data_IF_144912002795
#
_entry.id   IF_144912002795
#
_cell.length_a   1.000
_cell.length_b   1.000
_cell.length_c   1.000
_cell.angle_alpha   90.00
_cell.angle_beta   90.00
_cell.angle_gamma   90.00
#
_symmetry.space_group_name_H-M   'P 1'
#
loop_
_entity.id
_entity.type
_entity.pdbx_description
1 polymer ?
#
# COMPACT_ATOMS: atom_id res chain seq x y z
N UNK A 1 7.46 -83.60 22.60
CA UNK A 1 8.82 -83.87 22.63
C UNK A 1 9.83 -82.66 22.30
N UNK A 2 10.53 -82.17 23.37
CA UNK A 2 11.83 -81.71 23.03
C UNK A 2 11.48 -79.78 22.83
N UNK A 3 10.95 -79.03 23.59
CA UNK A 3 12.36 -77.91 23.84
C UNK A 3 13.54 -77.83 23.30
N UNK A 4 14.07 -76.63 22.68
CA UNK A 4 14.69 -75.97 23.00
C UNK A 4 14.86 -74.52 22.56
N UNK A 5 15.15 -74.02 23.81
CA UNK A 5 15.82 -72.16 24.05
C UNK A 5 16.50 -71.76 22.83
N UNK A 6 15.98 -70.15 23.13
CA UNK A 6 17.29 -69.22 21.80
C UNK A 6 16.92 -67.95 22.63
N UNK A 7 18.16 -67.98 23.17
CA UNK A 7 18.55 -66.61 23.80
C UNK A 7 18.60 -65.20 23.68
N UNK A 8 17.74 -63.98 24.55
CA UNK A 8 17.72 -62.88 23.94
C UNK A 8 18.72 -62.21 23.79
N UNK A 9 18.76 -61.34 22.73
CA UNK A 9 19.84 -59.96 22.58
C UNK A 9 18.79 -59.22 22.28
N UNK A 10 18.77 -58.29 23.11
CA UNK A 10 18.12 -56.78 23.56
C UNK A 10 19.13 -56.35 22.48
N UNK A 11 18.65 -54.82 21.55
CA UNK A 11 19.57 -54.02 20.92
C UNK A 11 18.78 -53.16 21.83
N UNK A 12 19.80 -52.04 22.56
CA UNK A 12 19.46 -51.25 23.02
C UNK A 12 18.96 -50.06 22.35
N UNK A 13 17.77 -49.24 23.35
CA UNK A 13 17.49 -48.18 22.74
C UNK A 13 17.82 -47.14 22.58
N UNK A 14 18.50 -46.60 21.80
CA UNK A 14 19.43 -45.30 21.54
C UNK A 14 18.20 -44.23 21.74
N UNK A 15 17.85 -43.37 22.59
CA UNK A 15 16.84 -42.58 22.79
C UNK A 15 17.90 -41.21 21.81
N UNK A 16 16.94 -41.15 20.83
CA UNK A 16 17.14 -40.08 20.02
C UNK A 16 16.76 -38.78 20.33
N UNK A 17 17.37 -37.88 21.35
CA UNK A 17 17.06 -36.94 21.74
C UNK A 17 16.80 -35.54 20.09
N UNK A 18 15.45 -35.71 19.37
CA UNK A 18 15.25 -34.58 18.35
C UNK A 18 15.56 -33.31 19.26
N UNK A 19 16.75 -32.58 19.62
CA UNK A 19 16.12 -31.09 19.73
C UNK A 19 15.18 -30.84 18.85
N UNK A 20 13.91 -30.67 18.86
CA UNK A 20 12.81 -29.95 18.37
C UNK A 20 13.36 -28.31 18.63
N UNK A 21 14.40 -27.76 17.48
CA UNK A 21 14.80 -26.24 17.65
C UNK A 21 13.14 -25.80 17.71
N UNK A 22 12.68 -25.62 18.78
CA UNK A 22 11.76 -24.11 18.38
C UNK A 22 11.89 -23.17 17.49
N UNK A 23 11.63 -23.19 16.77
CA UNK A 23 11.42 -21.99 14.97
C UNK A 23 10.46 -20.87 15.89
N UNK A 24 11.20 -20.44 16.76
CA UNK A 24 10.36 -19.12 17.11
C UNK A 24 10.00 -18.64 15.60
N UNK A 25 8.80 -18.31 15.53
CA UNK A 25 8.35 -17.36 14.14
C UNK A 25 8.99 -16.31 14.15
N UNK A 26 9.77 -16.32 14.22
CA UNK A 26 10.21 -14.51 13.97
C UNK A 26 9.04 -13.84 12.78
N UNK A 27 8.06 -13.04 13.98
CA UNK A 27 7.32 -12.20 13.09
C UNK A 27 7.50 -11.24 11.87
N UNK A 28 7.60 -12.35 10.69
CA UNK A 28 7.86 -11.65 9.30
C UNK A 28 7.54 -9.73 9.75
N UNK A 29 8.34 -9.17 9.83
CA UNK A 29 8.10 -7.50 9.76
C UNK A 29 7.39 -7.17 8.35
N UNK A 30 5.97 -6.59 8.17
CA UNK A 30 5.43 -5.69 7.46
C UNK A 30 6.56 -5.00 6.69
N UNK A 31 6.69 -4.78 5.73
CA UNK A 31 7.06 -4.25 4.76
C UNK A 31 6.98 -2.48 4.43
N UNK A 32 7.57 -1.74 4.38
CA UNK A 32 7.43 0.01 4.98
C UNK A 32 8.17 0.46 3.22
N UNK A 33 7.28 1.46 2.91
CA UNK A 33 7.83 2.44 1.56
C UNK A 33 7.14 3.77 2.12
N UNK A 34 7.77 4.67 1.58
CA UNK A 34 7.68 6.47 1.60
C UNK A 34 6.67 6.32 0.07
N UNK A 35 5.75 6.90 0.32
CA UNK A 35 4.90 7.34 -1.23
C UNK A 35 5.35 8.99 -1.53
N UNK A 36 5.79 8.76 -3.21
CA UNK A 36 5.86 10.23 -3.92
C UNK A 36 5.55 11.60 -3.36
N UNK A 37 4.07 11.48 -3.62
CA UNK A 37 3.61 12.90 -3.01
C UNK A 37 4.34 13.77 -1.64
N UNK A 38 4.74 12.87 -1.01
CA UNK A 38 5.34 13.38 0.63
C UNK A 38 6.19 13.83 -0.09
N UNK A 39 6.95 13.84 -1.14
CA UNK A 39 8.70 15.07 -1.36
C UNK A 39 8.02 15.37 -2.10
N UNK A 40 6.73 15.87 -3.14
CA UNK A 40 6.60 16.42 -4.12
C UNK A 40 5.89 17.84 -3.22
N UNK A 41 5.06 17.78 -2.23
CA UNK A 41 5.00 18.71 -1.16
C UNK A 41 5.47 19.48 -0.24
N UNK A 42 6.55 18.39 -0.11
CA UNK A 42 7.89 19.04 0.64
C UNK A 42 8.47 19.90 -0.38
N UNK A 43 8.88 19.41 -1.25
CA UNK A 43 9.87 20.19 -2.38
C UNK A 43 9.21 21.65 -3.18
N UNK A 44 7.66 21.57 -2.99
CA UNK A 44 7.05 22.15 -3.46
C UNK A 44 6.76 23.73 -2.56
N UNK A 45 6.85 23.06 -0.92
CA UNK A 45 6.91 24.18 -0.15
C UNK A 45 7.99 24.88 -0.12
N UNK A 46 9.24 24.72 -0.56
CA UNK A 46 10.72 25.37 -0.77
C UNK A 46 11.05 25.18 -1.96
N UNK A 47 10.36 25.39 -2.74
CA UNK A 47 10.13 26.44 -4.16
C UNK A 47 11.63 25.49 -4.89
N UNK A 48 11.07 24.30 -4.29
CA UNK A 48 11.95 22.58 -5.28
C UNK A 48 11.15 22.23 -6.30
N UNK A 49 11.24 21.55 -7.04
CA UNK A 49 10.79 20.72 -8.07
C UNK A 49 11.24 19.15 -7.81
N UNK A 50 10.49 18.67 -7.33
CA UNK A 50 10.55 16.82 -7.16
C UNK A 50 10.79 16.01 -8.42
N UNK A 51 11.56 15.12 -8.60
CA UNK A 51 11.48 14.45 -9.89
C UNK A 51 12.49 15.41 -11.09
N UNK A 52 12.48 16.38 -10.73
CA UNK A 52 13.54 17.26 -11.92
C UNK A 52 15.12 16.79 -12.33
N UNK A 53 15.53 16.07 -11.32
CA UNK A 53 16.33 15.05 -11.16
C UNK A 53 16.75 13.94 -10.17
N UNK A 54 16.31 13.00 -10.84
CA UNK A 54 15.90 11.37 -10.32
C UNK A 54 17.51 11.09 -9.43
N UNK A 55 18.50 11.19 -9.71
CA UNK A 55 20.01 10.97 -8.73
C UNK A 55 19.99 11.86 -7.40
N UNK A 56 19.87 12.82 -7.69
CA UNK A 56 20.06 14.05 -6.35
C UNK A 56 18.50 13.54 -5.70
N UNK A 57 16.91 13.58 -6.08
CA UNK A 57 15.96 13.24 -5.32
C UNK A 57 16.22 11.92 -4.57
N UNK A 58 16.63 10.74 -5.18
CA UNK A 58 16.73 9.40 -4.72
C UNK A 58 17.84 9.21 -3.61
N UNK A 59 19.14 10.22 -4.01
CA UNK A 59 20.45 10.48 -3.01
C UNK A 59 19.43 10.71 -1.77
N UNK A 60 18.72 12.05 -1.65
CA UNK A 60 17.96 12.52 -0.79
C UNK A 60 17.03 11.33 -0.03
N UNK A 61 15.84 10.67 -0.98
CA UNK A 61 15.65 9.98 -0.34
C UNK A 61 16.26 8.50 0.65
N UNK A 62 17.42 7.73 0.19
CA UNK A 62 18.06 6.96 0.67
C UNK A 62 18.93 7.39 2.20
N UNK A 63 18.75 9.05 2.62
CA UNK A 63 19.08 9.55 3.58
C UNK A 63 18.36 9.15 5.02
N UNK A 64 16.90 8.73 4.57
CA UNK A 64 15.93 8.51 5.56
C UNK A 64 16.15 7.01 6.04
N UNK A 65 16.64 6.16 5.14
CA UNK A 65 16.73 4.96 5.87
C UNK A 65 15.49 3.92 5.68
N UNK A 66 14.51 4.13 4.54
CA UNK A 66 13.34 3.95 4.44
C UNK A 66 13.53 2.87 3.20
N UNK A 67 13.24 1.55 3.17
CA UNK A 67 13.73 0.69 1.97
C UNK A 67 12.70 0.85 0.98
N UNK A 68 11.64 0.89 1.18
CA UNK A 68 10.70 1.29 -0.26
C UNK A 68 10.47 2.30 -0.45
N UNK A 69 10.16 2.72 -1.63
CA UNK A 69 9.60 3.09 -2.47
C UNK A 69 8.33 3.47 -3.19
N UNK A 70 7.39 4.41 -2.82
CA UNK A 70 5.98 4.17 -4.04
C UNK A 70 6.12 5.24 -4.96
N UNK A 71 6.59 4.95 -5.91
CA UNK A 71 6.39 6.29 -7.09
C UNK A 71 4.95 6.55 -8.08
N UNK A 72 4.41 7.31 -8.34
CA UNK A 72 4.08 7.88 -9.16
C UNK A 72 4.22 7.61 -10.41
N UNK A 73 3.75 6.55 -11.51
CA UNK A 73 4.43 5.93 -12.45
C UNK A 73 3.49 6.53 -13.68
N UNK A 74 3.75 7.45 -14.56
CA UNK A 74 2.46 7.29 -15.79
C UNK A 74 2.37 6.46 -16.82
N UNK A 75 4.23 6.07 -17.28
CA UNK A 75 4.46 5.01 -18.35
C UNK A 75 5.06 4.09 -17.66
N UNK A 76 5.91 3.16 -18.60
CA UNK A 76 6.89 2.56 -18.64
C UNK A 76 8.25 3.16 -18.59
N UNK A 77 8.21 3.98 -19.35
CA UNK A 77 9.48 4.90 -19.88
C UNK A 77 10.18 5.67 -18.83
N UNK A 78 8.92 6.39 -18.16
CA UNK A 78 9.72 7.20 -16.19
C UNK A 78 9.90 5.57 -15.53
N UNK A 79 9.29 4.32 -15.93
CA UNK A 79 9.97 3.42 -14.80
C UNK A 79 11.48 3.04 -15.19
N UNK A 80 11.49 3.09 -16.68
CA UNK A 80 12.99 2.78 -17.27
C UNK A 80 13.80 3.71 -16.92
N UNK A 81 13.77 5.05 -16.63
CA UNK A 81 14.83 6.09 -16.40
C UNK A 81 15.10 6.03 -14.45
N UNK A 82 14.22 5.62 -13.93
CA UNK A 82 14.19 5.45 -12.46
C UNK A 82 15.01 4.13 -12.18
N UNK A 83 14.41 3.16 -12.64
CA UNK A 83 14.89 2.04 -11.99
C UNK A 83 16.90 1.75 -11.59
N UNK A 84 17.22 2.08 -12.81
CA UNK A 84 19.04 1.95 -12.68
C UNK A 84 19.53 3.41 -11.43
N UNK A 85 18.59 4.31 -11.01
CA UNK A 85 18.81 4.80 -10.21
C UNK A 85 18.52 4.23 -8.54
N UNK A 86 17.07 3.47 -8.61
CA UNK A 86 17.10 3.19 -7.36
C UNK A 86 17.56 1.73 -7.04
N UNK A 87 18.30 1.00 -7.55
CA UNK A 87 19.48 0.28 -7.84
C UNK A 87 20.76 0.74 -7.09
N UNK A 88 21.26 1.86 -7.82
CA UNK A 88 22.29 2.57 -7.13
C UNK A 88 22.23 2.86 -5.65
N UNK A 89 20.77 3.33 -5.24
CA UNK A 89 20.93 3.47 -3.84
C UNK A 89 20.35 2.79 -3.05
N UNK A 90 19.90 1.76 -3.78
CA UNK A 90 19.20 0.39 -3.08
C UNK A 90 18.27 0.47 -2.43
N UNK A 91 17.09 1.08 -3.10
CA UNK A 91 15.90 1.49 -2.65
C UNK A 91 15.04 0.63 -3.42
N UNK A 92 14.47 -0.17 -2.69
CA UNK A 92 12.87 -1.25 -3.17
C UNK A 92 12.09 -0.18 -3.61
N UNK A 93 11.47 -1.35 -4.47
CA UNK A 93 10.08 -1.10 -5.04
C UNK A 93 8.88 -1.83 -4.72
N UNK A 94 8.34 -2.13 -3.84
CA UNK A 94 7.46 -2.88 -3.56
C UNK A 94 6.09 -2.47 -4.50
N UNK A 95 5.86 -1.54 -4.11
CA UNK A 95 4.12 -0.92 -4.96
C UNK A 95 5.00 0.48 -5.78
N UNK A 96 4.55 0.67 -6.87
CA UNK A 96 3.57 1.42 -7.63
C UNK A 96 2.41 1.93 -7.58
N UNK A 97 2.29 3.62 -7.67
CA UNK A 97 0.96 4.26 -7.74
C UNK A 97 0.83 4.16 -9.36
N UNK A 98 -0.34 4.15 -10.09
CA UNK A 98 -0.66 4.65 -11.72
C UNK A 98 -2.31 4.95 -11.59
N UNK A 99 -2.42 6.08 -11.62
CA UNK A 99 -3.56 6.77 -11.93
C UNK A 99 -4.11 6.25 -12.79
N UNK A 100 -5.69 5.78 -13.34
CA UNK A 100 -6.27 5.45 -14.34
C UNK A 100 -7.98 5.99 -14.62
N UNK A 101 -8.35 6.04 -15.89
CA UNK A 101 -9.64 6.50 -16.28
C UNK A 101 -10.68 5.46 -16.48
N UNK A 102 -11.82 4.81 -15.63
CA UNK A 102 -11.73 3.26 -15.78
C UNK A 102 -13.98 3.56 -16.07
N UNK A 103 -14.01 4.52 -16.41
CA UNK A 103 -15.51 4.90 -15.84
C UNK A 103 -15.86 5.37 -17.66
N UNK A 104 -15.45 5.50 -18.67
CA UNK A 104 -15.59 5.63 -20.31
C UNK A 104 -14.78 4.42 -21.06
N UNK A 105 -15.58 3.28 -21.88
CA UNK A 105 -14.80 2.04 -22.75
C UNK A 105 -13.50 2.82 -23.30
N UNK A 106 -13.15 3.34 -24.16
CA UNK A 106 -11.95 3.93 -24.93
C UNK A 106 -10.80 3.97 -24.02
N UNK A 107 -11.62 4.99 -22.97
CA UNK A 107 -10.39 5.35 -21.92
C UNK A 107 -10.13 4.21 -20.43
N UNK A 108 -10.79 3.59 -20.17
CA UNK A 108 -10.65 2.47 -19.46
C UNK A 108 -9.72 1.47 -20.54
N UNK A 109 -10.19 0.75 -21.73
CA UNK A 109 -9.40 0.36 -22.51
C UNK A 109 -7.97 0.71 -22.62
N UNK A 110 -7.60 1.94 -22.58
CA UNK A 110 -6.03 2.70 -22.92
C UNK A 110 -5.69 2.13 -21.53
N UNK A 111 -6.08 2.84 -20.14
CA UNK A 111 -5.74 2.76 -19.30
C UNK A 111 -5.60 1.35 -18.77
N UNK A 112 -6.22 0.38 -18.95
CA UNK A 112 -6.04 -1.01 -18.81
C UNK A 112 -4.58 -1.70 -19.52
N UNK A 113 -4.70 -1.27 -20.81
CA UNK A 113 -2.96 -1.46 -21.84
C UNK A 113 -2.12 -0.53 -21.06
N UNK A 114 -2.18 0.21 -20.80
CA UNK A 114 -1.06 1.26 -19.77
C UNK A 114 -0.24 0.50 -18.40
N UNK A 115 -1.74 -0.22 -17.70
CA UNK A 115 -1.01 -0.43 -16.00
C UNK A 115 -0.79 -1.93 -16.37
N UNK A 116 -0.99 -2.87 -17.84
CA UNK A 116 -0.31 -3.88 -18.12
C UNK A 116 1.16 -4.12 -18.44
N UNK A 117 1.22 -3.24 -19.42
CA UNK A 117 2.71 -2.53 -19.85
C UNK A 117 3.53 -2.43 -18.72
N UNK A 118 3.10 -1.58 -17.59
CA UNK A 118 3.62 -0.71 -16.74
C UNK A 118 4.01 -2.02 -15.87
N UNK A 119 2.99 -2.62 -15.21
CA UNK A 119 3.00 -4.10 -14.81
C UNK A 119 4.35 -5.36 -14.94
N UNK A 120 4.48 -5.18 -16.18
CA UNK A 120 5.20 -6.10 -17.29
C UNK A 120 6.67 -5.60 -16.79
N UNK A 121 7.06 -4.14 -17.17
CA UNK A 121 8.37 -3.14 -16.45
C UNK A 121 8.65 -3.55 -15.17
N UNK A 122 7.76 -3.24 -14.13
CA UNK A 122 7.50 -3.17 -12.67
C UNK A 122 7.91 -4.34 -11.90
N UNK A 123 7.46 -5.48 -12.27
CA UNK A 123 7.22 -7.21 -12.43
C UNK A 123 8.89 -7.51 -12.31
N UNK A 124 9.47 -7.05 -13.39
CA UNK A 124 11.25 -7.49 -13.58
C UNK A 124 12.05 -6.92 -12.31
N UNK A 125 11.86 -5.64 -11.46
CA UNK A 125 12.23 -5.28 -11.16
C UNK A 125 12.05 -5.54 -9.41
N UNK A 126 11.08 -6.51 -9.07
CA UNK A 126 10.23 -7.08 -7.87
C UNK A 126 9.07 -6.24 -7.03
N UNK A 127 8.27 -5.59 -8.00
CA UNK A 127 7.18 -5.34 -7.68
C UNK A 127 6.07 -5.82 -8.07
N UNK A 128 5.11 -6.14 -6.37
CA UNK A 128 4.33 -7.04 -6.15
C UNK A 128 2.74 -6.80 -5.87
N UNK A 129 2.93 -5.30 -6.03
CA UNK A 129 1.58 -4.43 -5.94
C UNK A 129 1.67 -2.86 -6.84
N UNK A 130 0.24 -3.02 -7.97
CA UNK A 130 0.28 -1.61 -8.70
C UNK A 130 -1.32 -1.21 -7.57
N UNK A 131 -1.11 -0.12 -7.04
CA UNK A 131 -2.02 0.64 -6.62
C UNK A 131 -2.40 1.58 -7.43
N UNK A 132 -3.70 1.74 -7.94
CA UNK A 132 -5.02 2.33 -8.81
C UNK A 132 -5.54 3.29 -8.41
N UNK A 133 -5.64 4.58 -8.37
CA UNK A 133 -6.71 5.13 -8.48
C UNK A 133 -7.16 5.47 -9.66
N UNK A 134 -8.80 4.99 -9.79
CA UNK A 134 -9.95 5.29 -11.10
C UNK A 134 -10.22 7.08 -10.85
N UNK A 135 -9.54 7.31 -11.70
CA UNK A 135 -9.66 9.11 -11.30
C UNK A 135 -11.63 9.27 -11.58
N UNK A 136 -11.76 10.30 -10.81
CA UNK A 136 -12.52 11.47 -10.70
C UNK A 136 -13.13 12.29 -12.55
N UNK A 137 -14.10 12.12 -12.17
CA UNK A 137 -14.41 12.62 -14.03
C UNK A 137 -13.45 14.03 -13.51
N UNK A 138 -13.70 14.94 -12.97
CA UNK A 138 -12.95 16.06 -12.42
C UNK A 138 -12.76 16.58 -10.95
N UNK A 139 -11.21 16.84 -11.09
CA UNK A 139 -10.72 16.78 -9.12
C UNK A 139 -11.36 17.97 -8.86
N UNK A 140 -11.82 17.87 -7.74
CA UNK A 140 -12.63 18.97 -6.49
C UNK A 140 -14.10 18.71 -6.73
N UNK A 141 -14.81 19.99 -7.17
CA UNK A 141 -16.44 19.81 -7.11
C UNK A 141 -16.87 19.48 -8.22
N UNK A 142 -16.41 18.50 -9.29
CA UNK A 142 -16.91 18.07 -10.23
C UNK A 142 -18.03 17.08 -10.51
N UNK A 143 -18.71 16.26 -11.75
CA UNK A 143 -19.86 16.07 -11.32
C UNK A 143 -18.70 14.10 -10.72
N UNK A 144 -19.93 13.39 -9.82
CA UNK A 144 -19.93 12.29 -9.59
C UNK A 144 -19.98 11.61 -11.37
N UNK A 145 -19.44 10.40 -10.55
CA UNK A 145 -19.67 9.09 -11.91
C UNK A 145 -21.39 8.53 -12.19
N UNK A 146 -21.93 8.46 -13.19
CA UNK A 146 -23.30 7.82 -12.79
C UNK A 146 -23.25 6.37 -12.93
N UNK A 147 -24.09 5.58 -12.95
CA UNK A 147 -24.41 3.99 -12.92
C UNK A 147 -23.63 3.34 -14.08
N UNK A 148 -23.96 4.12 -15.05
CA UNK A 148 -23.08 3.28 -16.31
C UNK A 148 -21.92 3.59 -16.15
N UNK A 149 -21.50 4.67 -16.09
CA UNK A 149 -19.80 4.73 -15.95
C UNK A 149 -19.35 3.85 -13.97
N UNK A 150 -20.06 4.24 -13.88
CA UNK A 150 -19.59 2.77 -11.92
C UNK A 150 -19.17 1.52 -12.96
N UNK A 151 -20.47 1.08 -13.76
CA UNK A 151 -20.36 -0.63 -14.20
C UNK A 151 -19.27 -0.57 -14.98
N UNK A 152 -19.10 0.36 -15.80
CA UNK A 152 -18.05 0.11 -16.80
C UNK A 152 -16.81 -0.04 -15.69
N UNK A 153 -16.51 1.12 -14.77
CA UNK A 153 -15.28 1.21 -14.20
C UNK A 153 -14.81 -0.29 -13.02
N UNK A 154 -15.88 -1.09 -13.47
CA UNK A 154 -15.79 -1.93 -11.72
C UNK A 154 -15.46 -2.94 -12.71
N UNK A 155 -15.88 -3.32 -14.36
CA UNK A 155 -15.76 -4.32 -15.29
C UNK A 155 -14.68 -4.39 -15.87
N UNK A 156 -13.56 -3.01 -15.88
CA UNK A 156 -12.31 -3.19 -16.67
C UNK A 156 -11.54 -2.92 -15.21
N UNK A 157 -11.47 -3.03 -14.05
CA UNK A 157 -10.99 -2.88 -12.91
C UNK A 157 -10.32 -4.72 -12.39
N UNK A 158 -11.83 -5.29 -12.61
CA UNK A 158 -11.78 -6.44 -12.73
C UNK A 158 -11.02 -7.30 -13.67
N UNK A 159 -10.97 -7.33 -15.18
CA UNK A 159 -10.99 -7.54 -16.09
C UNK A 159 -8.79 -7.42 -16.25
N UNK A 160 -8.57 -6.32 -16.12
CA UNK A 160 -6.93 -5.91 -15.82
C UNK A 160 -6.40 -6.78 -14.53
N UNK A 161 -7.47 -6.33 -13.21
CA UNK A 161 -6.59 -6.79 -12.12
C UNK A 161 -6.39 -8.69 -12.63
N UNK A 162 -7.59 -9.08 -12.79
CA UNK A 162 -7.63 -10.40 -13.65
C UNK A 162 -5.82 -10.82 -14.18
N UNK A 163 -5.54 -9.98 -15.38
CA UNK A 163 -4.17 -9.97 -16.10
C UNK A 163 -3.17 -9.72 -15.33
N UNK A 164 -3.19 -8.65 -14.44
CA UNK A 164 -2.28 -8.75 -13.65
C UNK A 164 -2.04 -9.99 -12.66
N UNK A 165 -2.91 -10.40 -11.91
CA UNK A 165 -3.06 -11.64 -11.16
C UNK A 165 -2.21 -12.69 -11.96
N UNK A 166 -2.52 -12.89 -13.10
CA UNK A 166 -1.71 -13.84 -13.98
C UNK A 166 -0.22 -13.90 -14.17
N UNK A 167 0.34 -12.62 -13.70
CA UNK A 167 1.42 -12.19 -14.29
C UNK A 167 1.94 -12.26 -12.76
N UNK A 168 1.19 -12.68 -11.64
CA UNK A 168 1.74 -12.70 -10.25
C UNK A 168 1.86 -11.30 -9.32
N UNK A 169 1.07 -10.32 -10.25
CA UNK A 169 1.14 -8.80 -9.31
C UNK A 169 -0.51 -8.78 -9.25
N UNK A 170 -0.24 -8.14 -8.14
CA UNK A 170 -1.31 -7.50 -7.77
C UNK A 170 -2.16 -6.02 -8.00
N UNK A 171 -3.14 -6.10 -8.43
CA UNK A 171 -3.89 -4.51 -8.56
C UNK A 171 -4.73 -4.14 -7.26
N UNK A 172 -4.42 -3.03 -6.72
CA UNK A 172 -4.73 -2.97 -5.54
C UNK A 172 -5.84 -1.46 -5.37
N UNK A 173 -7.21 -1.53 -5.29
CA UNK A 173 -7.89 -0.19 -5.64
C UNK A 173 -8.03 0.67 -4.89
N UNK A 174 -7.30 1.76 -5.09
CA UNK A 174 -6.90 3.31 -3.80
C UNK A 174 -8.31 4.24 -4.09
N UNK A 175 -8.94 4.94 -3.13
CA UNK A 175 -9.45 5.87 -2.96
C UNK A 175 -9.05 7.30 -2.43
N UNK A 176 -9.70 8.39 -2.97
CA UNK A 176 -10.17 9.84 -2.07
C UNK A 176 -11.06 9.94 -1.88
N UNK A 177 -11.61 11.05 -1.46
CA UNK A 177 -12.62 11.92 -0.31
C UNK A 177 -13.92 12.02 -1.53
N UNK A 178 -13.43 11.59 -2.89
CA UNK A 178 -14.73 12.23 -3.83
C UNK A 178 -15.24 11.05 -3.98
N UNK A 179 -15.01 9.52 -3.96
CA UNK A 179 -15.15 8.09 -3.89
C UNK A 179 -16.25 7.88 -2.72
N UNK A 180 -16.00 8.53 -1.76
CA UNK A 180 -17.11 8.35 -0.53
C UNK A 180 -17.84 9.09 -0.15
N UNK A 181 -17.68 10.15 -1.37
CA UNK A 181 -19.24 10.72 -1.36
C UNK A 181 -20.78 10.04 -1.95
N UNK A 182 -21.86 10.61 -1.79
CA UNK A 182 -23.02 9.94 -1.74
C UNK A 182 -23.31 8.79 -1.02
N UNK A 183 -22.62 9.15 -0.06
CA UNK A 183 -23.14 7.55 0.98
C UNK A 183 -22.09 6.25 -0.03
N UNK A 184 -21.10 6.72 -0.28
CA UNK A 184 -19.76 5.90 -0.73
C UNK A 184 -20.49 5.08 -1.45
N UNK A 185 -20.84 5.31 -2.70
CA UNK A 185 -21.27 5.26 -3.52
C UNK A 185 -20.95 4.05 -4.68
N UNK A 186 -19.80 4.92 -5.50
CA UNK A 186 -18.34 4.65 -5.98
C UNK A 186 -17.69 3.24 -5.05
N UNK A 187 -16.95 3.92 -4.03
CA UNK A 187 -16.23 2.78 -3.11
C UNK A 187 -17.10 1.51 -3.24
N UNK A 188 -17.99 1.45 -2.54
CA UNK A 188 -18.86 0.25 -1.94
C UNK A 188 -18.88 -0.64 -3.71
N UNK A 189 -19.65 0.43 -4.27
CA UNK A 189 -19.98 -0.81 -5.95
C UNK A 189 -18.58 -1.06 -6.43
N UNK A 190 -17.48 -0.65 -6.38
CA UNK A 190 -15.92 -0.80 -7.08
C UNK A 190 -15.62 -2.43 -6.13
N UNK A 191 -15.63 -2.55 -5.01
CA UNK A 191 -15.14 -3.29 -4.04
C UNK A 191 -16.52 -4.45 -4.00
N UNK A 192 -17.28 -4.04 -3.98
CA UNK A 192 -18.73 -5.12 -4.35
C UNK A 192 -18.89 -5.89 -5.51
N UNK A 193 -18.36 -5.26 -6.44
CA UNK A 193 -18.69 -6.32 -7.74
C UNK A 193 -17.74 -6.10 -8.76
N UNK A 194 -16.54 -6.38 -7.92
CA UNK A 194 -14.92 -7.19 -8.87
C UNK A 194 -14.65 -8.35 -7.71
N UNK A 195 -14.19 -8.80 -8.27
CA UNK A 195 -13.50 -10.45 -7.46
C UNK A 195 -12.21 -9.94 -6.99
N UNK A 196 -12.35 -10.43 -5.37
CA UNK A 196 -11.45 -10.29 -4.28
C UNK A 196 -10.13 -10.60 -5.00
N UNK A 197 -10.08 -11.75 -5.62
CA UNK A 197 -9.01 -12.39 -6.19
C UNK A 197 -8.04 -11.49 -7.56
N UNK A 198 -9.33 -10.73 -8.12
CA UNK A 198 -8.77 -10.12 -9.41
C UNK A 198 -8.15 -8.45 -8.67
N UNK A 199 -9.34 -7.88 -7.87
CA UNK A 199 -8.99 -6.57 -7.29
C UNK A 199 -8.73 -6.36 -6.00
N UNK A 200 -7.66 -6.14 -5.41
CA UNK A 200 -6.87 -6.22 -4.00
C UNK A 200 -7.61 -4.76 -3.72
N UNK A 201 -7.62 -4.26 -2.22
CA UNK A 201 -7.76 -3.00 -2.14
C UNK A 201 -6.30 -2.20 -1.01
N UNK A 202 -6.26 -1.45 -1.44
CA UNK A 202 -5.07 0.03 -0.57
C UNK A 202 -6.10 1.00 -0.04
N UNK A 203 -6.35 0.44 1.48
CA UNK A 203 -6.86 1.46 2.43
C UNK A 203 -6.01 2.81 2.57
N UNK A 204 -6.04 3.75 2.23
CA UNK A 204 -6.09 5.50 2.21
C UNK A 204 -6.54 5.45 3.80
N UNK A 205 -6.25 5.18 5.10
CA UNK A 205 -6.73 5.13 6.13
C UNK A 205 -7.57 7.10 6.32
N UNK A 206 -6.45 7.68 5.80
CA UNK A 206 -6.83 9.23 6.18
C UNK A 206 -7.80 9.50 5.00
N UNK A 207 -8.35 9.04 3.87
CA UNK A 207 -9.05 9.73 2.68
C UNK A 207 -10.12 8.84 3.32
N UNK A 208 -10.52 7.54 3.94
CA UNK A 208 -11.63 7.41 4.52
C UNK A 208 -12.02 7.94 5.22
N UNK A 209 -11.44 7.90 6.37
CA UNK A 209 -11.26 9.57 7.43
C UNK A 209 -11.81 10.25 7.14
N UNK A 210 -11.16 11.62 5.97
CA UNK A 210 -11.58 12.95 5.69
C UNK A 210 -12.78 12.76 4.86
N UNK A 211 -13.09 11.81 3.99
CA UNK A 211 -13.96 11.40 2.70
C UNK A 211 -15.79 10.83 3.36
N UNK A 212 -15.54 10.59 5.01
CA UNK A 212 -16.48 10.30 5.60
C UNK A 212 -16.59 11.52 6.81
N UNK A 213 -16.79 12.09 6.10
CA UNK A 213 -16.64 13.81 7.41
C UNK A 213 -16.05 13.73 8.53
N UNK A 214 -14.58 13.66 8.20
CA UNK A 214 -13.47 12.96 9.57
C UNK A 214 -14.54 12.21 10.67
N UNK A 215 -14.87 11.02 10.09
CA UNK A 215 -15.12 10.00 10.91
C UNK A 215 -14.10 8.88 10.91
N UNK A 216 -13.58 8.46 12.36
CA UNK A 216 -13.33 7.62 12.74
C UNK A 216 -13.95 6.35 12.66
N UNK A 217 -15.18 6.60 13.30
CA UNK A 217 -16.13 5.42 12.83
C UNK A 217 -15.66 4.72 11.83
N UNK A 218 -15.76 5.19 10.36
CA UNK A 218 -16.13 4.91 9.30
C UNK A 218 -14.75 4.26 8.83
N UNK A 219 -13.95 4.25 9.67
CA UNK A 219 -12.09 3.84 9.30
C UNK A 219 -12.10 2.74 9.79
N UNK A 220 -12.61 2.22 10.89
CA UNK A 220 -12.82 0.96 11.64
C UNK A 220 -13.78 -0.25 10.99
N UNK A 221 -15.09 0.58 10.47
CA UNK A 221 -16.09 0.09 10.05
C UNK A 221 -15.43 -0.53 9.11
N UNK A 222 -14.69 0.44 7.39
CA UNK A 222 -14.21 0.10 6.07
C UNK A 222 -13.02 -1.07 6.64
N UNK A 223 -12.34 -1.14 7.74
CA UNK A 223 -11.31 -2.39 8.12
C UNK A 223 -12.21 -3.25 8.60
N UNK A 224 -13.20 -3.82 9.21
CA UNK A 224 -14.09 -4.79 8.95
C UNK A 224 -14.45 -5.37 7.51
N UNK A 225 -15.12 -4.34 6.88
CA UNK A 225 -16.39 -5.03 5.82
C UNK A 225 -14.66 -5.02 4.78
N UNK A 226 -13.74 -4.71 4.63
CA UNK A 226 -12.81 -4.96 3.46
C UNK A 226 -11.21 -5.44 3.94
N UNK A 227 -11.15 -5.57 5.16
CA UNK A 227 -10.17 -6.24 5.68
C UNK A 227 -9.47 -7.43 4.82
N UNK A 228 -10.30 -7.98 4.29
CA UNK A 228 -9.74 -9.48 4.05
C UNK A 228 -9.30 -9.07 1.86
N UNK A 229 -9.67 -8.06 2.12
CA UNK A 229 -9.08 -7.88 0.32
C UNK A 229 -7.99 -6.56 0.51
N UNK A 230 -7.39 -6.46 1.83
CA UNK A 230 -6.49 -4.98 1.99
C UNK A 230 -5.09 -5.70 1.75
N UNK A 231 -4.09 -5.30 0.70
CA UNK A 231 -2.45 -5.55 0.67
C UNK A 231 -1.64 -4.30 1.23
N UNK A 232 -2.28 -3.15 1.03
CA UNK A 232 -1.36 -2.25 1.26
C UNK A 232 -2.41 -0.98 2.05
N UNK A 233 -2.09 0.03 2.99
CA UNK A 233 -2.06 0.95 3.65
C UNK A 233 -1.43 2.00 3.18
N UNK A 234 -2.28 3.02 2.89
CA UNK A 234 -1.61 4.17 2.75
C UNK A 234 -1.92 5.11 4.23
N UNK A 235 -0.87 5.21 5.11
CA UNK A 235 -0.70 5.98 6.30
C UNK A 235 -0.15 7.33 6.62
N UNK A 236 -1.09 8.40 6.87
CA UNK A 236 -1.21 9.42 7.20
C UNK A 236 -2.10 10.13 8.59
N UNK A 237 -1.49 10.65 9.29
CA UNK A 237 -2.14 11.60 10.34
C UNK A 237 -2.56 12.93 10.30
N UNK A 238 -4.05 12.98 10.63
CA UNK A 238 -4.11 15.21 11.21
C UNK A 238 -4.37 15.16 12.57
N UNK A 239 -4.14 16.32 13.09
CA UNK A 239 -4.65 17.14 14.09
C UNK A 239 -5.59 17.99 14.01
N UNK A 240 -6.74 17.88 14.38
CA UNK A 240 -7.63 18.89 14.47
C UNK A 240 -8.19 19.26 13.15
N UNK A 241 -8.18 17.81 12.07
CA UNK A 241 -8.60 18.48 10.34
C UNK A 241 -7.20 18.68 9.68
N UNK A 242 -5.95 19.29 10.05
CA UNK A 242 -5.07 19.14 9.57
C UNK A 242 -3.76 18.34 9.46
N UNK A 243 -3.43 18.39 8.02
CA UNK A 243 -2.07 17.05 8.28
C UNK A 243 -1.19 17.36 8.57
N UNK A 244 -0.66 16.68 9.94
CA UNK A 244 0.50 16.95 10.57
C UNK A 244 2.20 16.85 9.56
N UNK A 245 3.29 17.04 10.03
CA UNK A 245 4.58 17.24 9.72
C UNK A 245 4.77 15.97 9.33
N UNK A 246 5.24 14.87 10.92
CA UNK A 246 5.12 13.81 10.86
C UNK A 246 4.41 13.00 11.37
N UNK A 247 4.29 11.57 11.02
CA UNK A 247 3.16 10.58 11.68
C UNK A 247 3.26 10.45 13.05
N UNK A 248 1.99 10.59 13.62
CA UNK A 248 2.23 10.08 15.38
C UNK A 248 1.25 8.93 15.46
N UNK A 249 1.48 8.24 16.39
CA UNK A 249 0.04 7.16 16.72
C UNK A 249 -1.13 8.00 16.86
N UNK A 250 -0.62 8.99 18.22
CA UNK A 250 -2.12 9.68 18.82
C UNK A 250 -2.44 11.29 17.75
N UNK A 251 -3.73 11.63 17.33
CA UNK A 251 -4.22 12.71 16.53
C UNK A 251 -5.62 12.07 16.16
N UNK A 252 -6.25 13.06 15.17
CA UNK A 252 -7.50 12.62 14.59
C UNK A 252 -8.05 11.04 14.58
N UNK A 253 -6.94 10.22 14.19
CA UNK A 253 -6.93 8.75 14.23
C UNK A 253 -6.48 8.29 15.03
N UNK A 254 -6.70 7.44 15.96
CA UNK A 254 -6.39 6.11 16.83
C UNK A 254 -5.27 5.14 16.22
N UNK A 255 -4.36 5.55 15.95
CA UNK A 255 -3.39 4.80 15.15
C UNK A 255 -2.78 3.39 15.82
N UNK A 256 -3.20 3.43 18.11
CA UNK A 256 -2.73 2.69 17.98
C UNK A 256 -3.96 1.59 18.57
N UNK A 257 -5.04 1.61 18.28
CA UNK A 257 -6.18 1.14 18.38
C UNK A 257 -6.12 0.23 17.12
N UNK A 258 -5.76 1.25 15.78
CA UNK A 258 -6.04 0.71 14.26
C UNK A 258 -4.85 -0.60 13.90
N UNK A 259 -3.67 -0.20 14.57
CA UNK A 259 -2.54 -1.14 14.30
C UNK A 259 -3.26 -2.47 15.08
N UNK A 260 -3.56 -2.65 16.68
CA UNK A 260 -4.29 -3.50 17.13
C UNK A 260 -5.01 -4.24 15.99
N UNK A 261 -6.42 -3.48 15.61
CA UNK A 261 -7.74 -4.25 14.82
C UNK A 261 -6.53 -4.94 13.74
N UNK A 262 -5.97 -4.04 13.16
CA UNK A 262 -4.77 -4.88 12.11
C UNK A 262 -4.49 -6.56 12.29
N UNK A 263 -3.68 -5.85 13.76
CA UNK A 263 -2.72 -7.64 14.38
C UNK A 263 -3.99 -8.28 14.45
N UNK A 264 -4.94 -8.21 15.08
CA UNK A 264 -5.98 -9.26 15.21
C UNK A 264 -6.69 -9.74 14.15
N UNK A 265 -6.57 -8.88 13.25
CA UNK A 265 -7.86 -9.51 12.15
C UNK A 265 -6.55 -10.39 11.25
N UNK A 266 -5.02 -10.44 11.74
CA UNK A 266 -3.90 -11.60 10.92
C UNK A 266 -3.45 -10.59 9.48
N UNK A 267 -4.59 -9.11 9.33
CA UNK A 267 -3.81 -8.43 8.06
C UNK A 267 -2.42 -8.39 8.01
N UNK A 268 -1.98 -9.02 6.58
CA UNK A 268 -0.46 -8.47 6.28
C UNK A 268 -0.23 -7.61 5.23
N UNK A 269 -0.34 -6.43 5.31
CA UNK A 269 -0.50 -5.31 4.51
C UNK A 269 1.28 -4.27 3.81
N UNK A 270 1.49 -4.06 3.00
CA UNK A 270 2.18 -3.39 2.90
C UNK A 270 1.92 -1.87 3.51
N UNK A 271 2.90 -1.19 4.32
CA UNK A 271 2.84 -0.52 4.90
C UNK A 271 3.68 1.08 4.05
N UNK A 272 2.42 1.86 3.21
CA UNK A 272 3.32 3.03 3.09
C UNK A 272 2.87 4.37 3.38
N UNK A 273 4.46 5.05 3.58
CA UNK A 273 3.82 6.61 4.49
C UNK A 273 3.73 7.36 3.25
N UNK A 274 2.51 8.05 3.81
CA UNK A 274 2.12 9.12 2.54
C UNK A 274 1.88 10.46 4.07
N UNK A 275 2.46 10.41 4.55
CA UNK A 275 2.72 12.07 5.65
C UNK A 275 3.17 13.15 4.90
N UNK A 276 1.96 13.81 4.20
CA UNK A 276 2.27 14.87 3.13
C UNK A 276 1.91 15.69 3.64
N UNK A 277 2.50 17.46 2.89
CA UNK A 277 1.97 18.50 3.82
C UNK A 277 0.59 19.23 2.46
N UNK A 278 -0.50 19.49 3.46
CA UNK A 278 -1.17 20.37 3.14
C UNK A 278 -1.21 21.96 3.44
N UNK A 279 -1.40 23.27 3.10
CA UNK A 279 -1.61 24.46 3.24
C UNK A 279 -1.05 24.79 4.50
N UNK A 280 -2.26 24.40 5.42
CA UNK A 280 -2.48 24.55 6.89
C UNK A 280 -0.84 24.02 7.61
N UNK A 281 -0.07 23.10 6.81
CA UNK A 281 0.41 21.87 7.91
C UNK A 281 1.57 23.35 7.95
N UNK A 282 2.05 23.15 9.19
CA UNK A 282 3.02 24.02 10.42
C UNK A 282 4.03 22.73 9.67
N UNK A 283 5.30 22.95 8.54
CA UNK A 283 6.48 22.95 8.37
C UNK A 283 8.06 23.15 9.38
N UNK A 284 8.60 22.73 10.25
CA UNK A 284 10.05 22.89 10.83
C UNK A 284 11.17 22.29 10.47
N UNK A 285 10.66 21.10 9.97
CA UNK A 285 11.83 20.04 9.71
C UNK A 285 11.74 19.60 7.96
N UNK A 286 13.35 19.07 7.36
CA UNK A 286 13.10 18.81 6.58
C UNK A 286 12.57 18.02 6.15
N UNK A 287 12.36 17.59 4.83
CA UNK A 287 11.87 16.32 4.34
C UNK A 287 12.40 14.90 4.84
N UNK A 288 13.46 14.99 5.04
CA UNK A 288 14.84 13.81 5.44
C UNK A 288 14.12 13.52 6.82
N UNK A 289 14.29 14.58 7.60
CA UNK A 289 13.69 14.51 9.17
C UNK A 289 12.74 14.14 9.14
N UNK A 290 11.42 14.51 8.87
CA UNK A 290 10.36 14.11 8.97
C UNK A 290 9.85 12.86 8.69
N UNK A 291 10.59 12.29 7.54
CA UNK A 291 10.50 11.45 7.10
C UNK A 291 11.34 9.76 8.30
N UNK A 292 12.48 10.08 8.59
CA UNK A 292 12.55 9.67 9.32
C UNK A 292 12.20 9.12 10.73
N UNK A 293 11.33 10.12 11.36
CA UNK A 293 10.58 10.02 12.26
C UNK A 293 9.26 9.20 12.00
N UNK A 294 8.84 9.97 10.65
CA UNK A 294 7.88 8.64 10.15
C UNK A 294 7.75 7.14 10.14
N UNK A 295 8.80 6.66 9.43
CA UNK A 295 9.30 5.44 9.76
C UNK A 295 9.76 4.86 10.84
N UNK A 296 10.43 5.91 11.98
CA UNK A 296 10.71 5.28 13.52
C UNK A 296 9.20 5.00 13.76
N UNK A 297 8.44 5.83 13.55
CA UNK A 297 6.93 5.99 14.31
C UNK A 297 6.32 4.46 13.72
N UNK A 298 5.94 4.55 12.36
CA UNK A 298 5.11 3.43 12.03
C UNK A 298 5.74 1.73 12.42
N UNK A 299 7.62 1.67 11.77
CA UNK A 299 7.75 0.94 12.22
C UNK A 299 7.59 0.26 13.60
N UNK A 300 7.63 0.94 14.67
CA UNK A 300 7.30 0.76 16.18
C UNK A 300 6.02 0.11 15.99
N UNK A 301 5.17 0.79 15.60
CA UNK A 301 3.69 0.68 15.41
C UNK A 301 3.40 -0.42 15.33
N UNK A 302 3.71 -0.85 14.39
CA UNK A 302 3.29 -2.07 13.74
C UNK A 302 4.15 -3.39 13.37
N UNK A 303 5.65 -3.28 13.51
CA UNK A 303 6.48 -4.50 13.53
C UNK A 303 6.87 -4.76 15.04
N UNK A 304 6.73 -3.90 15.89
CA UNK A 304 7.14 -4.49 17.02
C UNK A 304 6.20 -5.44 17.82
#
# INVERSE_FOLDING_TARGET
MNRRNFVSMLPGLAVVLSSQKLLTDEKASLPISANEYNWVTFYNREGKEWGKDWDTCLAEFAKTKIPGFEPSINDAAHLEEMIPILRKYQIQLPSIYVGSLMHEEELAQKSSEQLIEIAKKAKSFGTKIIVTNPNPIQWGSGPLKNDRQLLCQSTHLDKVGKSLRAMGVKLAYHTHDVELKAGAREFHHVLQNTSPENLSFCMDVHWIYRGSENSQVAVFDTLKMYGNRIVSFHLRQSQNGIWTETFHPEGDIDYNKFAEEVKKMGIKAHLVIEQCLEEKTIQKLSVVEAHKINYSEVNKLFNS
#
